data_IF_125303005006
#
_entry.id   IF_125303005006
#
_cell.length_a   1.000
_cell.length_b   1.000
_cell.length_c   1.000
_cell.angle_alpha   90.00
_cell.angle_beta   90.00
_cell.angle_gamma   90.00
#
_symmetry.space_group_name_H-M   'P 1'
#
loop_
_entity.id
_entity.type
_entity.pdbx_description
1 polymer ?
#
# COMPACT_ATOMS: atom_id res chain seq x y z
N UNK A 1 14.02 -2.11 11.79
CA UNK A 1 14.61 -2.40 10.32
C UNK A 1 13.83 -2.52 9.39
N UNK A 2 14.28 -1.98 8.35
CA UNK A 2 13.21 -1.94 6.91
C UNK A 2 12.83 -3.15 6.35
N UNK A 3 11.60 -3.68 6.07
CA UNK A 3 11.28 -4.49 5.31
C UNK A 3 12.31 -5.23 4.11
N UNK A 4 12.97 -6.53 4.02
CA UNK A 4 13.48 -6.70 2.98
C UNK A 4 12.64 -7.19 2.10
N UNK A 5 12.76 -7.23 0.47
CA UNK A 5 12.13 -7.56 -0.45
C UNK A 5 11.42 -9.13 -0.29
N UNK A 6 12.32 -10.12 -0.11
CA UNK A 6 11.93 -11.47 1.17
C UNK A 6 11.28 -11.48 1.70
N UNK A 7 11.37 -10.36 2.64
CA UNK A 7 10.13 -10.60 3.75
C UNK A 7 8.72 -10.02 3.07
N UNK A 8 8.78 -9.54 2.46
CA UNK A 8 7.23 -9.01 1.44
C UNK A 8 6.74 -10.17 0.85
N UNK A 9 7.77 -10.53 -0.22
CA UNK A 9 6.94 -11.12 -1.43
C UNK A 9 7.70 -12.87 -0.91
N UNK A 10 8.47 -13.31 -0.19
CA UNK A 10 8.87 -14.55 -0.05
C UNK A 10 10.63 -14.66 -0.85
N UNK A 11 11.04 -15.86 -0.39
CA UNK A 11 12.32 -16.58 -0.75
C UNK A 11 12.21 -16.06 -1.90
N UNK A 12 13.42 -16.30 -3.22
CA UNK A 12 14.10 -16.16 -4.29
C UNK A 12 13.20 -14.92 -4.42
N UNK A 13 12.71 -13.74 -4.15
CA UNK A 13 12.18 -12.55 -5.32
C UNK A 13 13.58 -11.59 -5.11
N UNK A 14 13.91 -11.70 -6.28
CA UNK A 14 14.38 -10.03 -6.98
C UNK A 14 14.12 -9.19 -7.59
N UNK A 15 14.81 -8.17 -7.23
CA UNK A 15 15.06 -6.99 -8.71
C UNK A 15 16.01 -6.23 -8.57
N UNK A 16 15.81 -5.56 -9.99
CA UNK A 16 16.70 -5.13 -10.25
C UNK A 16 16.39 -3.20 -10.88
N UNK A 17 16.75 -2.57 -12.13
CA UNK A 17 16.41 -1.44 -11.87
C UNK A 17 15.15 -1.58 -12.84
N UNK A 18 15.08 -2.79 -13.66
CA UNK A 18 13.79 -2.74 -14.44
C UNK A 18 12.84 -3.41 -14.18
N UNK A 19 13.38 -4.60 -13.30
CA UNK A 19 12.35 -5.69 -12.94
C UNK A 19 12.34 -6.05 -11.77
N UNK A 20 11.02 -6.55 -10.78
CA UNK A 20 10.70 -7.25 -10.05
C UNK A 20 10.45 -9.09 -9.87
N UNK A 21 11.24 -9.67 -10.19
CA UNK A 21 10.84 -11.20 -9.71
C UNK A 21 10.44 -12.50 -8.95
N UNK A 22 9.37 -12.14 -8.69
CA UNK A 22 8.40 -13.28 -7.67
C UNK A 22 8.57 -14.54 -8.30
N UNK A 23 8.98 -15.57 -7.31
CA UNK A 23 8.16 -16.75 -7.51
C UNK A 23 7.30 -17.15 -7.42
N UNK A 24 6.29 -17.66 -8.32
CA UNK A 24 4.86 -18.19 -8.14
C UNK A 24 4.67 -19.51 -7.47
N UNK A 25 5.83 -20.04 -6.81
CA UNK A 25 5.97 -21.00 -5.46
C UNK A 25 5.50 -20.30 -4.51
N UNK A 26 5.76 -18.97 -3.87
CA UNK A 26 4.90 -18.19 -2.86
C UNK A 26 3.85 -18.16 -2.76
N UNK A 27 3.03 -17.73 -3.56
CA UNK A 27 1.59 -18.19 -3.75
C UNK A 27 0.72 -19.70 -3.75
N UNK A 28 1.63 -20.54 -3.18
CA UNK A 28 1.29 -21.63 -3.13
C UNK A 28 0.10 -21.64 -2.16
N UNK A 29 0.61 -21.16 -0.58
CA UNK A 29 -0.04 -21.53 0.31
C UNK A 29 -1.26 -20.16 0.45
N UNK A 30 -1.75 -19.45 -0.52
CA UNK A 30 -2.75 -18.74 -1.34
C UNK A 30 -3.63 -19.58 -2.41
N UNK A 31 -3.50 -20.70 -2.85
CA UNK A 31 -4.52 -21.91 -3.41
C UNK A 31 -4.15 -21.43 -4.93
N UNK A 32 -2.57 -20.83 -5.35
CA UNK A 32 -2.20 -20.74 -6.70
C UNK A 32 -1.59 -21.64 -7.26
N UNK A 33 -2.24 -22.61 -7.67
CA UNK A 33 -1.27 -23.71 -8.80
C UNK A 33 -0.48 -23.36 -9.91
N UNK A 34 0.84 -22.84 -9.88
CA UNK A 34 1.87 -22.28 -10.90
C UNK A 34 1.54 -22.46 -11.95
N UNK A 35 1.36 -22.10 -12.93
CA UNK A 35 1.30 -22.67 -14.56
C UNK A 35 1.55 -21.13 -15.65
N UNK A 36 2.20 -21.56 -16.25
CA UNK A 36 2.63 -20.58 -17.84
C UNK A 36 1.35 -19.80 -18.21
N UNK A 37 0.16 -20.25 -17.66
CA UNK A 37 -1.10 -19.75 -18.36
C UNK A 37 -2.05 -19.09 -17.08
N UNK A 38 -1.37 -18.69 -15.56
CA UNK A 38 -2.41 -18.30 -14.55
C UNK A 38 -3.00 -16.74 -15.20
N UNK A 39 -4.18 -16.95 -14.58
CA UNK A 39 -4.68 -15.82 -14.97
C UNK A 39 -4.44 -14.32 -14.20
N UNK A 40 -4.00 -13.52 -14.70
CA UNK A 40 -3.58 -12.08 -14.24
C UNK A 40 -4.01 -11.46 -13.19
N UNK A 41 -5.43 -11.86 -13.07
CA UNK A 41 -6.23 -11.26 -11.31
C UNK A 41 -6.07 -12.33 -10.39
N UNK A 42 -5.66 -13.32 -10.78
CA UNK A 42 -5.68 -14.23 -9.67
C UNK A 42 -4.03 -14.15 -8.95
N UNK A 43 -2.86 -13.62 -10.44
CA UNK A 43 -1.59 -13.39 -9.81
C UNK A 43 -1.26 -12.13 -9.03
N UNK A 44 -2.54 -11.10 -9.59
CA UNK A 44 -2.70 -10.10 -8.39
C UNK A 44 -3.13 -9.94 -7.37
N UNK A 45 -4.24 -10.80 -7.23
CA UNK A 45 -4.98 -10.75 -5.88
C UNK A 45 -3.74 -11.86 -4.56
N UNK A 46 -3.39 -12.92 -5.10
CA UNK A 46 -1.84 -13.38 -4.82
C UNK A 46 -0.76 -12.40 -4.24
N UNK A 47 -0.65 -11.14 -5.10
CA UNK A 47 0.86 -10.69 -4.51
C UNK A 47 0.17 -10.19 -3.79
N UNK A 48 -1.26 -9.08 -3.72
CA UNK A 48 -1.60 -8.44 -2.69
C UNK A 48 -2.10 -9.09 -1.41
N UNK A 49 -2.49 -10.67 -1.30
CA UNK A 49 -2.70 -11.15 -0.08
C UNK A 49 -1.43 -11.18 0.46
N UNK A 50 -0.11 -11.50 -0.62
CA UNK A 50 1.19 -11.74 0.21
C UNK A 50 2.11 -10.39 0.76
N UNK A 51 1.81 -9.47 0.22
CA UNK A 51 2.18 -8.09 0.60
C UNK A 51 1.47 -7.90 2.18
N UNK A 52 -0.07 -8.19 2.37
CA UNK A 52 -0.57 -7.64 3.22
C UNK A 52 -0.27 -8.25 4.73
N UNK A 53 0.72 -9.20 4.35
CA UNK A 53 1.07 -10.55 5.44
C UNK A 53 1.97 -9.74 6.45
N UNK A 54 2.78 -9.48 5.64
CA UNK A 54 3.62 -8.41 5.71
C UNK A 54 3.98 -7.02 6.63
N UNK A 55 3.27 -5.81 5.19
CA UNK A 55 2.72 -4.53 5.49
C UNK A 55 1.43 -4.42 6.30
N UNK A 56 1.91 -4.54 8.13
CA UNK A 56 0.53 -4.52 8.75
C UNK A 56 1.50 -2.85 9.23
N UNK A 57 0.63 -2.27 10.15
CA UNK A 57 0.61 -0.93 10.61
C UNK A 57 2.17 -0.63 11.59
N UNK A 58 2.44 -1.88 12.36
CA UNK A 58 3.48 -2.11 13.41
C UNK A 58 4.54 -1.82 12.40
N UNK A 59 4.80 -2.42 11.28
CA UNK A 59 5.81 -2.91 10.17
C UNK A 59 6.31 -1.72 9.80
N UNK A 60 4.72 -0.71 9.25
CA UNK A 60 5.12 0.25 8.14
C UNK A 60 5.88 1.61 9.21
N UNK A 61 5.64 1.33 10.74
CA UNK A 61 6.71 2.23 11.71
C UNK A 61 7.84 2.10 11.49
N UNK A 62 8.66 1.13 11.03
CA UNK A 62 9.74 0.95 10.91
C UNK A 62 10.73 1.27 9.64
N UNK A 63 9.31 1.24 8.74
CA UNK A 63 10.73 1.48 7.41
C UNK A 63 10.29 2.97 7.60
N UNK A 64 11.37 3.67 7.76
CA UNK A 64 11.52 5.48 7.76
C UNK A 64 12.28 6.07 6.47
N UNK A 65 12.61 5.19 5.70
CA UNK A 65 13.20 5.11 4.45
C UNK A 65 11.52 5.70 3.36
N UNK A 66 11.65 7.14 3.20
CA UNK A 66 10.86 7.63 2.79
C UNK A 66 10.87 7.33 1.12
N UNK A 67 10.26 6.75 0.36
CA UNK A 67 9.81 6.32 -0.80
C UNK A 67 8.81 6.58 -1.53
N UNK A 68 8.56 8.15 -1.43
CA UNK A 68 6.65 8.43 -2.36
C UNK A 68 6.52 8.13 -3.37
N UNK A 69 5.48 7.17 -3.60
CA UNK A 69 4.98 6.71 -4.68
C UNK A 69 3.73 7.86 -5.22
N UNK A 70 3.89 8.50 -6.28
CA UNK A 70 3.25 9.54 -6.70
C UNK A 70 2.03 8.71 -7.58
N UNK A 71 0.57 8.80 -7.02
CA UNK A 71 -0.21 7.79 -7.98
C UNK A 71 -1.12 9.21 -8.56
N UNK A 72 -1.22 9.43 -9.73
CA UNK A 72 -1.83 10.32 -10.75
C UNK A 72 -2.82 9.85 -11.21
N UNK A 73 -4.16 10.16 -10.98
CA UNK A 73 -5.13 9.38 -11.09
C UNK A 73 -5.72 10.60 -12.03
N UNK A 74 -6.02 10.12 -13.46
CA UNK A 74 -6.61 10.49 -14.13
C UNK A 74 -8.24 10.64 -14.76
N UNK A 75 -8.98 11.52 -14.36
CA UNK A 75 -10.20 11.22 -14.79
C UNK A 75 -11.03 12.53 -14.34
N UNK A 76 -12.19 12.24 -14.35
CA UNK A 76 -13.38 12.53 -13.25
C UNK A 76 -14.22 11.59 -12.60
N UNK A 77 -14.87 11.78 -11.46
CA UNK A 77 -15.84 10.58 -10.74
C UNK A 77 -17.04 11.78 -10.73
N UNK A 78 -18.27 11.01 -11.31
CA UNK A 78 -19.61 11.26 -11.16
C UNK A 78 -20.28 11.14 -9.36
N UNK A 79 -20.13 12.06 -8.72
CA UNK A 79 -20.81 12.19 -7.37
C UNK A 79 -22.33 12.52 -7.39
N UNK A 80 -23.37 11.53 -7.74
CA UNK A 80 -24.72 11.51 -7.69
C UNK A 80 -25.27 11.81 -6.24
N UNK A 81 -25.93 12.64 -5.74
CA UNK A 81 -26.68 12.99 -4.76
C UNK A 81 -28.06 12.07 -4.18
N UNK A 82 -28.45 11.92 -3.54
CA UNK A 82 -29.78 11.18 -3.47
C UNK A 82 -31.22 11.93 -4.24
N UNK A 83 -31.17 12.89 -4.82
CA UNK A 83 -31.62 13.44 -5.72
C UNK A 83 -31.81 12.97 -7.17
N UNK A 84 -30.49 12.79 -7.56
CA UNK A 84 -29.99 12.18 -9.01
C UNK A 84 -29.27 13.32 -9.41
N UNK A 85 -29.12 14.52 -8.90
CA UNK A 85 -27.85 15.69 -9.36
C UNK A 85 -26.95 14.91 -9.83
N UNK A 86 -25.67 15.02 -10.49
CA UNK A 86 -24.80 14.55 -10.81
C UNK A 86 -23.90 15.63 -10.83
N UNK A 87 -22.69 15.80 -9.63
CA UNK A 87 -21.82 16.72 -9.86
C UNK A 87 -20.10 15.96 -10.45
N UNK A 88 -19.08 16.55 -10.89
CA UNK A 88 -18.38 15.80 -11.69
C UNK A 88 -17.10 16.65 -10.72
N UNK A 89 -16.50 15.64 -9.99
CA UNK A 89 -15.03 15.95 -9.30
C UNK A 89 -13.99 15.50 -9.84
N UNK A 90 -13.26 16.35 -10.39
CA UNK A 90 -11.69 16.17 -10.95
C UNK A 90 -11.10 14.80 -10.00
N UNK A 91 -10.76 14.30 -10.08
CA UNK A 91 -9.46 13.23 -9.88
C UNK A 91 -7.97 13.97 -9.36
N UNK A 92 -7.42 14.21 -8.06
CA UNK A 92 -6.79 14.86 -7.87
C UNK A 92 -5.10 13.93 -8.09
N UNK A 93 -3.93 14.64 -7.54
CA UNK A 93 -2.70 14.32 -7.57
C UNK A 93 -2.93 13.81 -5.76
N UNK A 94 -3.02 12.71 -5.72
CA UNK A 94 -2.53 12.10 -3.77
C UNK A 94 -1.03 12.22 -3.76
N UNK A 95 -0.59 12.29 -2.91
CA UNK A 95 0.59 11.70 -2.39
C UNK A 95 0.53 11.21 -1.25
N UNK A 96 1.03 10.20 -1.65
CA UNK A 96 0.67 8.79 -0.26
C UNK A 96 1.90 9.18 0.56
N UNK A 97 1.83 10.28 1.55
CA UNK A 97 3.19 10.62 2.64
C UNK A 97 2.65 9.77 3.59
N UNK A 98 3.69 9.08 4.29
CA UNK A 98 3.58 7.91 5.31
C UNK A 98 4.27 9.40 6.51
N UNK A 99 3.49 9.82 7.17
CA UNK A 99 3.42 10.26 8.40
C UNK A 99 3.39 9.18 9.93
N UNK A 100 4.73 9.35 10.78
CA UNK A 100 4.27 9.18 11.76
C UNK A 100 3.64 10.09 12.69
N UNK A 101 3.13 9.38 13.52
CA UNK A 101 2.62 10.32 15.10
C UNK A 101 3.57 10.19 16.03
N UNK A 102 3.98 11.32 16.41
CA UNK A 102 4.71 11.97 17.19
C UNK A 102 3.76 11.95 18.43
N UNK A 103 3.87 11.41 19.09
CA UNK A 103 3.57 11.68 20.96
C UNK A 103 4.39 12.53 21.20
N UNK A 104 3.60 13.90 21.35
CA UNK A 104 4.02 14.80 22.21
C UNK A 104 4.02 14.51 23.66
N UNK A 105 5.66 14.71 24.52
CA UNK A 105 5.22 14.48 25.71
C UNK A 105 4.01 15.50 26.31
N UNK A 106 3.62 15.02 27.56
CA UNK A 106 2.27 15.89 28.08
C UNK A 106 2.35 17.06 27.96
N UNK A 107 2.15 17.93 27.10
CA UNK A 107 2.41 19.36 27.40
C UNK A 107 1.29 19.29 28.67
N UNK A 108 2.08 19.96 29.72
CA UNK A 108 1.03 20.09 31.00
C UNK A 108 1.11 21.67 30.58
N UNK A 109 -0.29 21.49 30.25
CA UNK A 109 -1.17 22.24 29.20
C UNK A 109 -1.59 22.78 30.58
N UNK A 110 -1.02 23.72 32.07
CA UNK A 110 -1.73 24.34 32.56
C UNK A 110 -2.71 25.64 31.79
N UNK A 111 -4.13 25.06 31.59
CA UNK A 111 -4.56 25.95 31.01
C UNK A 111 -5.14 27.34 32.46
N UNK A 112 -4.40 28.05 32.34
CA UNK A 112 -4.38 29.01 32.46
C UNK A 112 -6.05 29.71 32.49
N UNK A 113 -7.10 29.61 33.78
CA UNK A 113 -8.41 30.40 33.19
C UNK A 113 -8.51 31.91 33.17
N UNK A 114 -8.08 32.34 32.25
CA UNK A 114 -9.08 33.58 31.92
C UNK A 114 -9.89 33.68 32.04
#
# INVERSE_FOLDING_TARGET
MSATLADVFGDGTTQDATSITIPKSNFVQYGLTPSASNNPQALFFCIVRQASVFLTESRRADNRAVQPVTVTLSGRDALEDISGTQEYVARGVFYVIQYKPVILPDMNVDYMDV
#
